data_IF_892081248980
#
_entry.id   IF_892081248980
#
_cell.length_a   1.000
_cell.length_b   1.000
_cell.length_c   1.000
_cell.angle_alpha   90.00
_cell.angle_beta   90.00
_cell.angle_gamma   90.00
#
_symmetry.space_group_name_H-M   'P 1'
#
loop_
_entity.id
_entity.type
_entity.pdbx_description
1 polymer ?
#
# COMPACT_ATOMS: atom_id res chain seq x y z
N UNK A 1 7.47 3.59 15.16
CA UNK A 1 8.32 2.37 14.68
C UNK A 1 8.91 2.80 13.33
N UNK A 2 9.58 1.75 13.25
CA UNK A 2 10.98 2.22 12.36
C UNK A 2 10.72 2.75 10.79
N UNK A 3 9.54 2.84 10.36
CA UNK A 3 8.48 3.28 9.61
C UNK A 3 8.16 5.12 9.63
N UNK A 4 7.93 5.27 11.11
CA UNK A 4 7.03 6.28 11.61
C UNK A 4 5.91 6.43 10.65
N UNK A 5 4.93 5.20 10.43
CA UNK A 5 3.63 5.26 9.81
C UNK A 5 3.16 4.58 11.11
N UNK A 6 1.37 4.37 11.41
CA UNK A 6 0.65 3.76 11.80
C UNK A 6 0.86 2.35 11.58
N UNK A 7 0.45 1.64 12.71
CA UNK A 7 0.58 0.44 13.04
C UNK A 7 -0.63 -0.01 12.61
N UNK A 8 -1.14 -1.51 12.70
CA UNK A 8 -1.74 -2.39 12.23
C UNK A 8 -3.10 -2.18 12.99
N UNK A 9 -3.06 -2.13 14.32
CA UNK A 9 -4.12 -1.75 15.31
C UNK A 9 -4.78 -0.91 15.04
N UNK A 10 -4.04 0.35 14.69
CA UNK A 10 -4.64 2.11 14.49
C UNK A 10 -5.12 1.68 12.89
N UNK A 11 -4.57 0.63 11.79
CA UNK A 11 -5.47 0.29 10.90
C UNK A 11 -6.92 -0.01 11.37
N UNK A 12 -7.14 -0.98 11.54
CA UNK A 12 -8.44 -1.41 11.87
C UNK A 12 -9.41 -0.82 12.88
N UNK A 13 -9.08 0.15 13.89
CA UNK A 13 -9.69 1.10 13.97
C UNK A 13 -10.43 2.40 13.48
N UNK A 14 -9.31 2.50 12.48
CA UNK A 14 -9.85 3.68 11.62
C UNK A 14 -9.97 3.05 10.41
N UNK A 15 -10.10 2.00 9.98
CA UNK A 15 -11.19 1.44 8.99
C UNK A 15 -12.03 1.14 9.37
N UNK A 16 -12.61 0.69 10.46
CA UNK A 16 -13.86 0.26 10.66
C UNK A 16 -14.71 2.09 11.10
N UNK A 17 -14.09 2.63 11.97
CA UNK A 17 -14.12 4.18 12.01
C UNK A 17 -14.92 4.55 10.70
N UNK A 18 -13.88 4.68 9.92
CA UNK A 18 -14.10 5.24 7.96
C UNK A 18 -15.33 4.92 7.35
N UNK A 19 -15.23 3.84 7.61
CA UNK A 19 -16.44 2.93 6.67
C UNK A 19 -18.22 3.43 7.56
N UNK A 20 -17.95 3.09 8.81
CA UNK A 20 -18.73 3.78 9.44
C UNK A 20 -19.37 5.29 8.96
N UNK A 21 -18.15 6.22 8.98
CA UNK A 21 -18.48 7.57 8.37
C UNK A 21 -19.39 7.85 6.80
N UNK A 22 -18.29 6.54 6.12
CA UNK A 22 -18.55 6.62 4.42
C UNK A 22 -20.13 6.16 4.13
N UNK A 23 -20.43 5.09 5.29
CA UNK A 23 -22.06 4.88 5.19
C UNK A 23 -22.88 5.96 5.53
N UNK A 24 -22.81 6.42 6.39
CA UNK A 24 -23.45 7.91 6.85
C UNK A 24 -23.47 8.86 6.37
N UNK A 25 -22.48 9.14 5.29
CA UNK A 25 -22.44 10.52 4.91
C UNK A 25 -22.70 10.06 2.96
N UNK A 26 -22.82 8.38 2.94
CA UNK A 26 -22.85 8.37 1.69
C UNK A 26 -21.72 8.60 0.45
N UNK A 27 -20.75 8.80 0.80
CA UNK A 27 -19.48 8.48 0.49
C UNK A 27 -18.72 7.10 0.29
N UNK A 28 -17.82 6.98 -0.53
CA UNK A 28 -17.18 6.27 -1.60
C UNK A 28 -15.80 6.00 -0.42
N UNK A 29 -15.23 5.36 -0.40
CA UNK A 29 -13.68 5.20 0.50
C UNK A 29 -13.15 3.86 -0.22
N UNK A 30 -11.82 4.06 -0.55
CA UNK A 30 -11.13 2.91 -1.04
C UNK A 30 -9.75 2.73 -0.03
N UNK A 31 -9.59 1.04 -0.17
CA UNK A 31 -8.67 0.43 0.50
C UNK A 31 -7.36 0.25 -1.16
N UNK A 32 -6.44 0.24 -0.08
CA UNK A 32 -5.48 0.36 -1.05
C UNK A 32 -4.37 -0.81 -0.01
N UNK A 33 -4.20 -2.02 -0.51
CA UNK A 33 -3.10 -2.56 -0.07
C UNK A 33 -1.59 -3.23 -1.29
N UNK A 34 -0.43 -2.91 -0.46
CA UNK A 34 0.44 -3.15 -1.20
C UNK A 34 1.44 -3.80 -0.93
N UNK A 35 2.45 -4.76 -1.43
CA UNK A 35 3.33 -5.33 -1.13
C UNK A 35 4.37 -5.35 -1.95
N UNK A 36 5.74 -5.09 -1.32
CA UNK A 36 7.04 -5.20 -1.99
C UNK A 36 7.79 -6.53 -2.90
N UNK A 37 7.86 -6.27 -3.91
CA UNK A 37 8.03 -7.30 -5.12
C UNK A 37 9.46 -7.56 -4.35
N UNK A 38 9.44 -9.17 -4.00
CA UNK A 38 10.54 -9.97 -3.93
C UNK A 38 11.86 -9.35 -2.82
N UNK A 39 10.90 -8.91 -2.01
CA UNK A 39 11.46 -7.96 -0.54
C UNK A 39 12.20 -9.13 0.20
N UNK A 40 11.67 -10.73 0.43
CA UNK A 40 12.72 -11.81 1.09
C UNK A 40 13.37 -11.94 0.07
N UNK A 41 13.63 -12.19 -1.56
CA UNK A 41 15.03 -12.51 -1.88
C UNK A 41 15.71 -10.75 -1.96
N UNK A 42 15.80 -9.70 -1.62
CA UNK A 42 16.26 -8.65 -1.19
C UNK A 42 16.91 -8.61 -0.26
N UNK A 43 16.56 -8.74 1.05
CA UNK A 43 16.83 -9.56 2.66
C UNK A 43 17.71 -10.22 2.26
N UNK A 44 17.31 -11.58 1.80
CA UNK A 44 18.56 -12.25 1.41
C UNK A 44 19.92 -12.09 1.31
N UNK A 45 19.68 -11.55 0.08
CA UNK A 45 20.83 -10.71 -0.85
C UNK A 45 21.55 -9.24 0.07
N UNK A 46 21.01 -8.37 0.47
CA UNK A 46 21.53 -7.27 1.38
C UNK A 46 21.92 -7.37 2.87
N UNK A 47 20.86 -8.68 3.43
CA UNK A 47 20.76 -8.36 4.58
C UNK A 47 19.57 -7.39 5.38
N UNK A 48 18.95 -7.23 6.42
CA UNK A 48 17.75 -6.91 6.76
C UNK A 48 18.08 -5.15 7.12
N UNK A 49 19.21 -5.60 7.57
CA UNK A 49 19.80 -3.44 7.97
C UNK A 49 19.15 -2.48 6.78
N UNK A 50 20.05 -3.36 5.17
CA UNK A 50 19.37 -2.54 3.74
C UNK A 50 18.13 -2.67 3.50
N UNK A 51 17.63 -3.64 3.88
CA UNK A 51 15.85 -4.18 3.70
C UNK A 51 15.37 -2.57 4.34
N UNK A 52 15.75 -2.67 6.03
CA UNK A 52 15.28 -1.34 6.36
C UNK A 52 15.40 -0.09 5.73
N UNK A 53 16.66 0.02 5.52
CA UNK A 53 16.37 1.53 4.86
C UNK A 53 15.51 1.34 3.30
N UNK A 54 15.53 0.27 2.71
CA UNK A 54 14.43 0.58 1.45
C UNK A 54 12.87 0.46 2.32
N UNK A 55 13.10 0.12 2.94
CA UNK A 55 11.60 0.36 3.51
C UNK A 55 11.29 2.13 4.03
N UNK A 56 11.48 2.08 4.61
CA UNK A 56 11.63 3.41 4.78
C UNK A 56 12.14 4.85 4.09
N UNK A 57 12.34 4.21 2.89
CA UNK A 57 12.73 5.23 1.49
C UNK A 57 11.21 4.83 1.09
N UNK A 58 10.87 3.80 0.63
CA UNK A 58 9.57 3.69 0.00
C UNK A 58 8.38 4.60 0.90
N UNK A 59 8.23 4.53 2.37
CA UNK A 59 7.61 4.94 3.19
C UNK A 59 7.13 6.60 3.44
N UNK A 60 8.35 6.83 2.42
CA UNK A 60 9.06 8.23 2.60
C UNK A 60 8.10 8.53 1.05
N UNK A 61 8.12 7.97 -0.02
CA UNK A 61 7.61 7.97 -1.48
C UNK A 61 6.37 7.88 -0.84
N UNK A 62 5.62 7.34 -0.88
CA UNK A 62 4.33 6.51 -0.57
C UNK A 62 3.72 8.08 0.45
N UNK A 63 4.23 8.59 1.48
CA UNK A 63 3.65 9.26 2.48
C UNK A 63 3.51 10.97 1.25
N UNK A 64 4.58 10.95 0.60
CA UNK A 64 4.60 12.34 -0.51
C UNK A 64 4.05 11.92 -1.23
N UNK A 65 3.31 10.85 -1.83
CA UNK A 65 2.04 10.92 -2.93
C UNK A 65 0.39 10.86 -2.37
N UNK A 66 0.19 10.48 -1.26
CA UNK A 66 -1.03 10.42 -0.93
C UNK A 66 -1.38 11.98 -0.22
N UNK A 67 -2.84 12.02 0.27
CA UNK A 67 -3.34 13.10 0.80
C UNK A 67 -3.02 13.36 2.12
N UNK A 68 -3.03 14.28 2.67
CA UNK A 68 -3.38 14.17 4.53
C UNK A 68 -4.12 13.36 4.85
N UNK A 69 -5.66 13.76 4.51
CA UNK A 69 -6.66 13.01 4.88
C UNK A 69 -6.18 11.18 4.75
N UNK A 70 -5.49 10.35 3.96
CA UNK A 70 -5.38 9.64 3.57
C UNK A 70 -4.70 9.28 4.78
N UNK A 71 -4.76 7.20 5.28
CA UNK A 71 -4.00 7.18 6.58
C UNK A 71 -3.62 6.04 5.84
N UNK A 72 -1.82 6.15 6.07
CA UNK A 72 -0.86 5.30 5.68
C UNK A 72 -0.32 4.15 6.77
N UNK A 73 -0.97 2.93 7.25
CA UNK A 73 -0.02 1.72 7.89
C UNK A 73 0.58 1.29 7.97
N UNK A 74 1.30 0.25 8.67
CA UNK A 74 2.38 -0.79 8.43
C UNK A 74 1.52 -2.45 8.82
N UNK A 75 0.95 -2.93 7.78
CA UNK A 75 0.09 -3.81 7.92
C UNK A 75 0.85 -5.82 8.24
N UNK A 76 1.93 -5.65 7.56
CA UNK A 76 2.75 -6.86 7.98
C UNK A 76 4.37 -6.70 7.82
N UNK A 77 5.22 -7.18 7.54
CA UNK A 77 6.20 -6.99 7.30
C UNK A 77 7.14 -6.50 6.24
N UNK A 78 5.88 -6.70 5.23
CA UNK A 78 6.38 -5.85 3.71
C UNK A 78 5.39 -4.78 3.12
N UNK A 79 4.20 -5.53 3.73
CA UNK A 79 3.01 -4.59 3.51
C UNK A 79 2.71 -3.45 4.35
N UNK A 80 1.76 -2.76 3.29
CA UNK A 80 1.47 -1.54 3.39
C UNK A 80 -0.31 -1.11 2.85
N UNK A 81 -1.02 -0.37 4.41
CA UNK A 81 -1.88 -0.27 3.59
C UNK A 81 -2.60 1.00 3.59
N UNK A 82 -3.18 1.67 2.64
CA UNK A 82 -3.78 2.88 3.00
C UNK A 82 -5.31 2.85 2.52
N UNK A 83 -6.36 3.84 3.68
CA UNK A 83 -7.15 4.49 3.79
C UNK A 83 -7.53 5.44 3.51
N UNK A 84 -8.03 5.57 2.21
CA UNK A 84 -8.14 6.96 1.29
C UNK A 84 -9.93 7.00 1.10
N UNK A 85 -10.84 7.86 2.91
CA UNK A 85 -11.63 8.66 2.38
C UNK A 85 -11.78 9.08 1.72
N UNK A 86 -13.22 9.11 1.22
CA UNK A 86 -13.80 9.92 -0.04
C UNK A 86 -13.49 10.08 -1.30
N UNK A 87 -12.37 8.56 -1.66
CA UNK A 87 -12.16 7.86 -2.80
C UNK A 87 -12.69 7.16 -3.79
N UNK A 88 -13.19 7.47 -4.93
CA UNK A 88 -13.68 6.56 -5.73
C UNK A 88 -13.07 5.25 -6.05
N UNK A 89 -13.33 4.56 -6.36
CA UNK A 89 -12.37 3.50 -7.22
C UNK A 89 -11.18 3.66 -8.22
N UNK A 90 -12.15 4.43 -9.32
CA UNK A 90 -11.36 5.15 -10.03
C UNK A 90 -10.17 5.80 -9.77
N UNK A 91 -10.20 6.50 -8.53
CA UNK A 91 -9.42 7.74 -7.94
C UNK A 91 -8.39 6.94 -7.32
N UNK A 92 -8.75 5.92 -6.86
CA UNK A 92 -8.07 5.21 -5.97
C UNK A 92 -6.90 4.45 -6.86
N UNK A 93 -7.47 3.66 -8.02
CA UNK A 93 -6.93 3.00 -8.98
C UNK A 93 -5.92 4.54 -9.37
N UNK A 94 -5.91 5.50 -9.70
CA UNK A 94 -4.98 6.34 -10.15
C UNK A 94 -3.75 6.96 -9.66
N UNK A 95 -4.54 7.13 -8.06
CA UNK A 95 -3.17 7.16 -7.27
C UNK A 95 -2.66 6.01 -6.73
N UNK A 96 -2.99 4.96 -6.67
CA UNK A 96 -2.48 3.43 -6.66
C UNK A 96 -1.28 3.23 -7.77
N UNK A 97 -1.62 3.90 -9.30
CA UNK A 97 -0.60 3.28 -10.56
C UNK A 97 0.85 4.51 -10.08
N UNK A 98 0.39 5.74 -9.40
CA UNK A 98 0.92 6.90 -9.24
C UNK A 98 1.96 5.92 -8.22
N UNK A 99 1.36 6.29 -7.44
CA UNK A 99 2.56 5.19 -6.28
C UNK A 99 3.54 4.13 -6.61
N UNK A 100 2.89 3.32 -7.31
CA UNK A 100 3.38 2.22 -8.09
C UNK A 100 4.90 2.44 -8.88
N UNK A 101 4.46 4.09 -10.08
CA UNK A 101 5.25 4.28 -10.80
C UNK A 101 6.41 4.92 -10.05
N UNK A 102 5.98 5.53 -8.84
CA UNK A 102 7.08 6.69 -8.10
C UNK A 102 8.08 5.68 -7.79
N UNK A 103 7.66 4.31 -6.91
CA UNK A 103 8.62 3.48 -6.24
C UNK A 103 9.16 2.51 -7.31
N UNK A 104 8.70 2.05 -8.77
CA UNK A 104 9.53 1.77 -9.52
C UNK A 104 10.44 2.94 -10.34
N UNK A 105 10.43 3.83 -10.54
CA UNK A 105 11.21 5.20 -11.14
C UNK A 105 12.09 5.18 -9.85
N UNK A 106 11.96 5.15 -8.47
CA UNK A 106 12.97 6.05 -7.73
C UNK A 106 14.49 5.03 -7.86
N UNK A 107 15.29 5.94 -7.20
CA UNK A 107 16.21 5.79 -7.41
C UNK A 107 17.27 5.04 -6.06
N UNK A 108 17.81 3.73 -5.49
CA UNK A 108 17.68 3.61 -4.44
C UNK A 108 19.05 3.38 -4.07
N UNK A 109 19.84 4.69 -4.39
CA UNK A 109 21.13 5.36 -4.53
C UNK A 109 21.38 4.96 -3.00
N UNK A 110 22.43 5.43 -2.69
CA UNK A 110 23.27 5.17 -1.26
C UNK A 110 23.16 4.00 -0.47
N UNK A 111 21.95 2.93 -0.89
CA UNK A 111 21.38 2.17 0.22
C UNK A 111 22.60 1.31 0.02
N UNK A 112 23.22 0.64 -1.18
CA UNK A 112 24.30 -0.21 -1.23
C UNK A 112 25.59 0.22 -2.38
N UNK A 113 26.72 0.64 -1.36
CA UNK A 113 27.59 1.08 -2.50
C UNK A 113 28.11 0.54 -3.22
N UNK A 114 28.26 1.29 -4.26
CA UNK A 114 28.37 1.22 -5.52
C UNK A 114 27.40 0.33 -6.86
N UNK A 115 26.48 -0.13 -5.92
CA UNK A 115 24.92 -0.40 -6.93
C UNK A 115 23.99 0.55 -6.59
N UNK A 116 23.35 0.54 -7.95
CA UNK A 116 22.02 1.11 -8.30
C UNK A 116 21.14 0.03 -8.34
N UNK A 117 20.04 0.13 -7.26
CA UNK A 117 19.33 -0.71 -6.95
C UNK A 117 17.79 0.01 -7.09
N UNK A 118 16.50 -1.06 -7.48
CA UNK A 118 15.42 -0.38 -8.24
C UNK A 118 14.45 -1.72 -6.90
N UNK A 119 13.22 -1.44 -6.92
CA UNK A 119 12.24 -1.60 -6.09
C UNK A 119 11.11 -2.01 -7.22
N UNK A 120 10.16 -2.96 -7.25
CA UNK A 120 8.44 -2.74 -7.30
C UNK A 120 7.44 -3.32 -6.24
N UNK A 121 6.33 -2.68 -6.42
CA UNK A 121 5.58 -3.04 -5.47
C UNK A 121 3.90 -3.27 -6.53
N UNK A 122 3.84 -4.38 -5.52
CA UNK A 122 2.37 -5.16 -6.45
C UNK A 122 1.11 -4.23 -5.57
N UNK A 123 -0.45 -4.17 -6.00
CA UNK A 123 -1.26 -3.28 -5.39
C UNK A 123 -2.46 -4.15 -6.12
N UNK A 124 -3.23 -4.27 -5.05
CA UNK A 124 -5.20 -4.27 -4.78
C UNK A 124 -5.38 -3.18 -4.33
N UNK A 125 -6.61 -3.00 -4.88
CA UNK A 125 -7.40 -1.98 -4.99
C UNK A 125 -8.79 -2.43 -4.60
N UNK A 126 -9.75 -2.19 -3.45
CA UNK A 126 -10.92 -1.98 -3.72
C UNK A 126 -11.76 -0.97 -2.57
N UNK A 127 -13.20 -0.80 -2.87
CA UNK A 127 -14.04 0.40 -2.67
C UNK A 127 -15.25 -0.45 -2.14
N UNK A 128 -15.05 0.50 -1.47
CA UNK A 128 -16.63 1.02 -0.53
C UNK A 128 -17.90 1.60 -0.68
N UNK A 129 -19.15 1.27 -1.31
CA UNK A 129 -19.24 0.05 -1.04
C UNK A 129 -19.50 -1.04 -1.63
N UNK A 130 -19.04 -0.87 -2.60
CA UNK A 130 -18.99 -2.33 -3.83
C UNK A 130 -18.17 -3.43 -4.14
N UNK A 131 -17.06 -3.14 -3.29
CA UNK A 131 -16.24 -4.65 -3.17
C UNK A 131 -16.74 -5.12 -1.39
N UNK A 132 -17.33 -4.43 -0.45
CA UNK A 132 -17.32 -4.83 0.64
C UNK A 132 -18.32 -4.12 2.00
N UNK A 133 -18.62 -3.97 2.61
CA UNK A 133 -19.88 -3.04 3.48
C UNK A 133 -19.27 -3.45 4.68
N UNK A 134 -17.90 -3.94 4.84
CA UNK A 134 -17.55 -4.16 6.60
C UNK A 134 -16.21 -3.90 6.29
N UNK A 135 -15.38 -3.74 7.34
CA UNK A 135 -13.59 -3.78 7.05
C UNK A 135 -13.43 -5.47 6.49
N UNK A 136 -13.74 -6.55 7.21
CA UNK A 136 -13.34 -7.98 6.86
C UNK A 136 -13.46 -8.10 5.17
N UNK A 137 -14.56 -7.63 5.11
CA UNK A 137 -14.96 -7.64 3.43
C UNK A 137 -14.30 -7.23 2.22
N UNK A 138 -13.99 -5.99 2.36
CA UNK A 138 -13.02 -4.99 2.24
C UNK A 138 -11.94 -5.48 2.17
N UNK A 139 -11.02 -5.70 3.36
CA UNK A 139 -9.84 -6.52 3.38
C UNK A 139 -9.90 -7.39 2.39
N UNK A 140 -10.54 -8.29 2.56
CA UNK A 140 -10.73 -9.82 1.68
C UNK A 140 -10.53 -9.37 0.37
N UNK A 141 -11.62 -8.46 -0.35
CA UNK A 141 -11.43 -7.49 -1.62
C UNK A 141 -9.89 -7.41 -2.09
N UNK A 142 -9.47 -6.45 -0.95
CA UNK A 142 -8.27 -5.76 -1.66
C UNK A 142 -7.45 -7.21 -1.51
N UNK A 143 -6.80 -7.62 -0.75
CA UNK A 143 -6.40 -8.57 -0.66
C UNK A 143 -6.02 -9.79 -1.73
N UNK A 144 -7.26 -10.14 -2.28
CA UNK A 144 -7.77 -10.51 -3.72
C UNK A 144 -6.84 -10.14 -4.50
N UNK A 145 -6.92 -8.93 -5.11
CA UNK A 145 -6.65 -8.07 -5.95
C UNK A 145 -5.21 -7.78 -5.64
N UNK A 146 -4.83 -7.71 -4.96
CA UNK A 146 -3.41 -7.85 -4.44
C UNK A 146 -2.82 -9.10 -5.04
N UNK A 147 -3.27 -10.46 -4.56
CA UNK A 147 -2.70 -11.57 -4.81
C UNK A 147 -3.29 -12.09 -6.35
N UNK A 148 -3.77 -11.26 -7.24
CA UNK A 148 -4.10 -11.07 -8.87
C UNK A 148 -3.27 -10.31 -9.12
N UNK A 149 -2.62 -9.03 -8.98
CA UNK A 149 -1.52 -8.74 -9.37
C UNK A 149 -0.07 -9.01 -9.00
N UNK A 150 0.21 -10.40 -8.19
CA UNK A 150 1.54 -10.84 -7.86
C UNK A 150 1.05 -11.87 -9.02
N UNK A 151 0.16 -12.74 -9.12
CA UNK A 151 -0.05 -14.08 -9.63
C UNK A 151 0.22 -13.04 -11.61
N UNK A 152 -0.24 -12.41 -11.79
CA UNK A 152 0.05 -11.60 -13.16
C UNK A 152 1.22 -10.90 -13.97
N UNK A 153 1.97 -11.14 -12.79
CA UNK A 153 3.51 -10.46 -12.99
C UNK A 153 3.93 -9.68 -12.23
N UNK A 154 3.44 -9.24 -10.77
CA UNK A 154 3.90 -8.30 -10.21
C UNK A 154 3.97 -6.80 -10.70
N UNK A 155 3.98 -6.06 -9.89
CA UNK A 155 4.74 -4.19 -10.58
C UNK A 155 3.62 -3.81 -11.09
N UNK A 156 2.01 -3.69 -10.94
CA UNK A 156 0.79 -3.44 -11.23
C UNK A 156 0.00 -3.20 -10.25
N UNK A 157 -1.20 -2.88 -10.71
CA UNK A 157 -2.26 -2.44 -9.56
C UNK A 157 -3.44 -3.12 -10.40
N UNK A 158 -4.58 -4.12 -9.13
CA UNK A 158 -5.97 -4.71 -9.50
C UNK A 158 -6.51 -4.01 -8.93
N UNK A 159 -7.71 -4.30 -9.53
CA UNK A 159 -8.95 -4.36 -8.80
C UNK A 159 -9.76 -5.69 -8.95
N UNK A 160 -10.86 -5.90 -7.60
CA UNK A 160 -11.67 -7.39 -7.42
C UNK A 160 -12.06 -7.48 -9.23
#
# INVERSE_FOLDING_TARGET
>A
GLTGVYNRRFFDEMLEKQILLARRNKKPLSLIIMDIDHFKNFNDTYGHITGDRVLKQLTTSVKGSIRESDILARYGGEEFVVIMPDASLSNALKKADAVRHNIESMALDNIVSGQTLSMTISIGVASFPEHGVDPNALIASADSALYKAKESGRNRVEAP
#
